data_IF_465119380736
#
_entry.id   IF_465119380736
#
_cell.length_a   1.000
_cell.length_b   1.000
_cell.length_c   1.000
_cell.angle_alpha   90.00
_cell.angle_beta   90.00
_cell.angle_gamma   90.00
#
_symmetry.space_group_name_H-M   'P 1'
#
loop_
_entity.id
_entity.type
_entity.pdbx_description
1 polymer ?
#
# COMPACT_ATOMS: atom_id res chain seq x y z
N UNK A 1 35.74 -28.98 -9.68
CA UNK A 1 35.22 -28.55 -8.47
C UNK A 1 34.01 -29.65 -8.44
N UNK A 2 34.13 -30.79 -7.74
CA UNK A 2 32.75 -31.81 -7.66
C UNK A 2 32.05 -31.23 -6.49
N UNK A 3 30.22 -31.06 -7.02
CA UNK A 3 29.11 -30.26 -6.33
C UNK A 3 29.04 -31.52 -5.24
N UNK A 4 28.91 -31.44 -4.18
CA UNK A 4 28.98 -31.94 -2.66
C UNK A 4 27.71 -32.14 -2.45
N UNK A 5 26.63 -32.79 -2.65
CA UNK A 5 25.32 -32.91 -2.46
C UNK A 5 24.92 -32.74 -0.78
N UNK A 6 25.95 -33.65 0.19
CA UNK A 6 25.80 -33.91 1.38
C UNK A 6 26.33 -32.61 1.80
N UNK A 7 27.26 -31.92 1.39
CA UNK A 7 27.65 -30.68 2.19
C UNK A 7 26.50 -29.56 1.66
N UNK A 8 25.82 -29.40 0.91
CA UNK A 8 24.64 -28.57 0.79
C UNK A 8 23.46 -28.90 1.32
N UNK A 9 23.07 -29.94 1.83
CA UNK A 9 21.71 -30.32 2.43
C UNK A 9 21.63 -31.08 3.61
N UNK A 10 23.09 -31.01 3.86
CA UNK A 10 22.81 -31.91 5.57
C UNK A 10 23.99 -31.61 6.29
N UNK A 11 24.99 -31.12 6.07
CA UNK A 11 26.74 -30.63 6.33
C UNK A 11 27.01 -31.66 7.85
N UNK A 12 27.17 -31.01 8.88
CA UNK A 12 27.30 -31.20 10.15
C UNK A 12 26.02 -31.61 10.83
N UNK A 13 25.02 -31.97 10.55
CA UNK A 13 23.64 -31.94 11.21
C UNK A 13 23.90 -33.77 11.72
N UNK A 14 24.16 -33.51 13.37
CA UNK A 14 23.49 -35.03 14.23
C UNK A 14 22.41 -34.58 14.86
N UNK A 15 21.99 -35.98 15.14
CA UNK A 15 20.45 -36.55 15.39
C UNK A 15 20.48 -35.65 16.84
N UNK A 16 21.30 -34.92 17.65
CA UNK A 16 21.56 -34.28 19.05
C UNK A 16 21.06 -32.45 18.63
N UNK A 17 22.22 -32.27 17.30
CA UNK A 17 21.22 -31.12 16.84
C UNK A 17 20.09 -30.51 16.11
N UNK A 18 19.62 -32.25 15.23
CA UNK A 18 18.64 -31.97 14.67
C UNK A 18 16.84 -31.79 15.97
N UNK A 19 17.15 -32.86 16.81
CA UNK A 19 16.31 -32.41 18.14
C UNK A 19 16.53 -30.60 18.91
N UNK A 20 17.47 -30.39 18.27
CA UNK A 20 17.74 -28.80 18.78
C UNK A 20 17.04 -28.20 18.33
N UNK A 21 17.30 -28.33 17.24
CA UNK A 21 16.63 -27.33 15.63
C UNK A 21 14.83 -27.19 16.45
N UNK A 22 14.69 -28.50 16.51
CA UNK A 22 12.63 -28.73 16.40
C UNK A 22 12.80 -27.84 17.98
N UNK A 23 13.01 -28.20 18.94
CA UNK A 23 12.68 -27.24 20.32
C UNK A 23 13.29 -25.93 20.25
N UNK A 24 14.09 -25.14 19.57
CA UNK A 24 14.83 -23.84 19.24
C UNK A 24 13.17 -23.52 18.61
N UNK A 25 13.41 -23.92 17.53
CA UNK A 25 12.17 -23.62 16.52
C UNK A 25 10.84 -23.02 17.22
N UNK A 26 10.35 -24.50 18.34
CA UNK A 26 9.14 -24.33 18.49
C UNK A 26 9.17 -22.94 19.86
N UNK A 27 10.20 -23.27 20.52
CA UNK A 27 10.24 -22.19 21.49
C UNK A 27 10.12 -20.17 20.89
N UNK A 28 11.05 -20.66 19.88
CA UNK A 28 11.38 -18.97 18.76
C UNK A 28 10.23 -18.66 18.70
N UNK A 29 9.39 -19.72 17.47
CA UNK A 29 7.70 -19.33 17.40
C UNK A 29 6.89 -18.77 18.36
N UNK A 30 7.01 -19.76 19.62
CA UNK A 30 5.99 -19.32 20.78
C UNK A 30 6.44 -17.71 20.75
N UNK A 31 7.51 -17.45 21.20
CA UNK A 31 7.91 -15.86 21.37
C UNK A 31 7.56 -14.84 20.57
N UNK A 32 7.67 -14.93 19.11
CA UNK A 32 6.70 -13.93 17.98
C UNK A 32 5.14 -14.26 18.16
N UNK A 33 4.57 -15.62 18.57
CA UNK A 33 3.45 -15.13 18.84
C UNK A 33 2.87 -14.56 19.40
N UNK A 34 3.00 -14.82 20.50
CA UNK A 34 3.36 -13.83 21.88
C UNK A 34 3.78 -12.33 21.50
N UNK A 35 5.19 -12.10 21.12
CA UNK A 35 5.09 -10.71 20.65
C UNK A 35 4.05 -10.13 19.97
N UNK A 36 3.46 -10.53 18.87
CA UNK A 36 2.59 -10.19 17.41
C UNK A 36 1.04 -10.07 18.88
N UNK A 37 0.86 -11.05 19.36
CA UNK A 37 -0.29 -10.59 20.32
C UNK A 37 -0.47 -9.54 21.81
N UNK A 38 0.51 -9.49 22.00
CA UNK A 38 1.01 -8.17 23.05
C UNK A 38 1.40 -6.74 22.44
N UNK A 39 1.72 -7.01 20.90
CA UNK A 39 1.94 -5.73 20.23
C UNK A 39 0.59 -5.09 19.84
N UNK A 40 -0.63 -5.93 19.94
CA UNK A 40 -1.98 -5.10 19.63
C UNK A 40 -2.99 -5.93 18.84
N UNK A 41 -4.40 -5.50 19.05
CA UNK A 41 -5.02 -6.30 17.71
C UNK A 41 -5.40 -5.62 16.53
N UNK A 42 -4.55 -4.40 16.08
CA UNK A 42 -4.85 -4.41 14.88
C UNK A 42 -4.20 -5.47 13.95
N UNK A 43 -5.20 -5.93 13.70
CA UNK A 43 -5.31 -7.12 12.05
C UNK A 43 -4.28 -6.86 11.05
N UNK A 44 -3.48 -7.90 10.43
CA UNK A 44 -2.45 -7.94 9.88
C UNK A 44 -2.68 -6.99 8.75
N UNK A 45 -3.94 -6.74 8.06
CA UNK A 45 -4.31 -5.89 6.87
C UNK A 45 -4.22 -4.35 7.25
N UNK A 46 -3.84 -3.63 8.38
CA UNK A 46 -3.67 -2.97 9.20
C UNK A 46 -2.38 -2.29 9.54
N UNK A 47 -1.70 -2.63 9.25
CA UNK A 47 -0.16 -2.30 9.71
C UNK A 47 0.22 -1.37 9.01
N UNK A 48 1.19 -0.71 9.77
CA UNK A 48 1.98 0.83 9.40
C UNK A 48 2.85 0.38 8.95
N UNK A 49 4.08 1.07 7.95
CA UNK A 49 5.38 0.45 7.64
C UNK A 49 6.25 0.30 9.16
N UNK A 50 6.02 1.21 9.91
CA UNK A 50 6.82 1.23 10.95
C UNK A 50 6.41 -0.32 11.88
N UNK A 51 5.70 -1.11 11.72
CA UNK A 51 5.27 -2.77 12.65
C UNK A 51 5.81 -3.39 11.43
N UNK A 52 5.39 -3.11 10.11
CA UNK A 52 6.41 -4.44 9.05
C UNK A 52 7.75 -4.02 9.73
N UNK A 53 8.39 -3.01 9.96
CA UNK A 53 9.74 -2.85 9.91
C UNK A 53 10.28 -3.91 11.21
N UNK A 54 9.60 -3.71 12.12
CA UNK A 54 9.84 -4.20 13.60
C UNK A 54 9.48 -5.87 13.37
N UNK A 55 8.30 -6.33 12.22
CA UNK A 55 8.15 -8.01 12.41
C UNK A 55 9.09 -8.58 11.52
N UNK A 56 9.82 -7.46 10.68
CA UNK A 56 10.68 -8.13 9.53
C UNK A 56 11.99 -8.43 10.35
N UNK A 57 12.55 -7.61 10.97
CA UNK A 57 14.03 -7.03 12.54
C UNK A 57 13.27 -8.29 13.61
N UNK A 58 12.51 -9.37 13.71
CA UNK A 58 11.62 -9.86 14.83
C UNK A 58 12.18 -11.24 14.01
N UNK A 59 11.63 -11.29 12.60
CA UNK A 59 11.92 -12.64 12.07
C UNK A 59 13.44 -13.10 11.78
N UNK A 60 14.27 -12.31 11.78
CA UNK A 60 16.19 -12.12 11.33
C UNK A 60 15.81 -12.21 13.03
N UNK A 61 16.26 -11.46 14.17
CA UNK A 61 16.29 -12.31 15.36
C UNK A 61 16.13 -13.57 16.26
N UNK A 62 14.91 -13.64 15.10
CA UNK A 62 14.60 -15.03 15.77
C UNK A 62 15.09 -16.27 15.08
N UNK A 63 15.16 -16.11 13.72
CA UNK A 63 15.88 -16.91 12.85
C UNK A 63 17.48 -17.81 13.01
N UNK A 64 18.34 -16.91 13.15
CA UNK A 64 19.56 -17.02 13.60
C UNK A 64 19.35 -18.11 15.14
N UNK A 65 18.69 -18.33 16.16
CA UNK A 65 18.88 -19.02 17.06
C UNK A 65 18.18 -20.51 16.59
N UNK A 66 17.13 -20.27 15.59
CA UNK A 66 16.41 -21.80 15.63
C UNK A 66 17.71 -22.49 14.85
N UNK A 67 18.77 -22.21 13.92
CA UNK A 67 18.98 -22.54 12.73
C UNK A 67 20.82 -22.55 12.64
N UNK A 68 21.37 -21.76 13.99
CA UNK A 68 22.66 -21.41 14.12
C UNK A 68 22.78 -22.22 15.35
N UNK A 69 24.01 -23.34 15.47
CA UNK A 69 24.27 -23.71 16.76
C UNK A 69 24.56 -23.08 17.93
N UNK A 70 25.87 -21.64 17.12
CA UNK A 70 26.63 -20.51 18.35
C UNK A 70 25.56 -19.39 18.61
N UNK A 71 24.04 -19.58 18.41
CA UNK A 71 23.32 -18.34 18.81
C UNK A 71 22.80 -19.23 19.76
N UNK A 72 22.75 -18.82 21.40
CA UNK A 72 21.74 -19.26 22.41
C UNK A 72 20.39 -18.13 22.61
N UNK A 73 19.46 -18.75 22.59
CA UNK A 73 17.43 -18.41 22.60
C UNK A 73 17.62 -17.37 23.60
N UNK A 74 18.49 -17.27 24.86
CA UNK A 74 18.36 -15.88 25.43
C UNK A 74 18.55 -14.59 25.28
N UNK A 75 19.75 -14.81 24.57
CA UNK A 75 19.94 -13.04 24.12
C UNK A 75 18.95 -12.37 22.49
N UNK A 76 18.47 -13.64 21.97
CA UNK A 76 17.41 -13.60 21.07
C UNK A 76 16.09 -13.05 22.37
N UNK A 77 15.61 -13.33 23.30
CA UNK A 77 14.47 -13.29 24.30
C UNK A 77 14.76 -12.10 24.52
N UNK A 78 15.87 -11.46 25.05
CA UNK A 78 16.26 -10.17 25.07
C UNK A 78 15.78 -9.17 24.29
N UNK A 79 16.20 -9.16 23.10
CA UNK A 79 15.84 -8.62 21.75
C UNK A 79 14.62 -7.99 21.78
N UNK A 80 13.71 -9.58 21.89
CA UNK A 80 12.23 -9.66 21.59
C UNK A 80 11.60 -8.69 22.96
N UNK A 81 11.72 -8.31 23.94
CA UNK A 81 11.50 -8.24 24.82
C UNK A 81 11.85 -6.36 25.31
N UNK A 82 13.19 -6.35 24.44
CA UNK A 82 13.54 -4.85 24.05
C UNK A 82 12.90 -3.58 23.52
N UNK A 83 12.63 -4.98 22.15
CA UNK A 83 12.04 -4.47 21.04
C UNK A 83 10.63 -3.75 21.26
N UNK A 84 9.60 -4.87 21.98
CA UNK A 84 8.29 -4.64 22.64
C UNK A 84 8.49 -3.66 23.78
N UNK A 85 9.61 -3.51 24.49
CA UNK A 85 9.66 -2.09 25.37
C UNK A 85 9.51 -1.07 24.45
N UNK A 86 10.33 -1.08 23.39
CA UNK A 86 10.63 0.29 21.96
C UNK A 86 9.74 0.70 22.15
N UNK A 87 8.43 -0.74 21.26
CA UNK A 87 7.07 -0.37 20.22
C UNK A 87 6.44 0.34 21.27
N UNK A 88 5.91 -0.66 22.75
CA UNK A 88 5.24 0.00 23.62
C UNK A 88 5.24 1.68 23.96
N UNK A 89 6.68 1.95 24.01
CA UNK A 89 6.93 3.54 24.18
C UNK A 89 6.45 4.17 23.29
N UNK A 90 6.80 4.02 21.81
CA UNK A 90 6.94 4.88 20.96
C UNK A 90 5.62 5.03 20.64
N UNK A 91 4.59 3.45 20.59
CA UNK A 91 3.29 3.78 20.75
C UNK A 91 2.57 4.78 21.72
N UNK A 92 2.92 4.97 22.75
CA UNK A 92 1.98 5.10 23.99
C UNK A 92 2.77 6.67 23.48
N UNK A 93 4.12 7.23 23.02
CA UNK A 93 4.29 8.89 22.52
C UNK A 93 3.53 9.29 21.65
N UNK A 94 3.39 8.18 20.49
CA UNK A 94 2.36 8.77 19.33
C UNK A 94 1.13 8.71 19.91
N UNK A 95 0.35 7.81 20.59
CA UNK A 95 -0.66 8.16 20.95
C UNK A 95 -1.26 9.40 21.51
N UNK A 96 -0.28 10.45 22.50
CA UNK A 96 -0.40 11.46 22.62
C UNK A 96 0.49 12.81 22.04
N UNK A 97 1.07 12.48 20.98
CA UNK A 97 1.37 13.75 20.46
C UNK A 97 0.83 13.04 18.79
N UNK A 98 0.38 14.34 17.94
CA UNK A 98 -0.31 13.91 17.02
C UNK A 98 0.49 13.82 15.92
N UNK A 99 1.74 15.51 16.19
CA UNK A 99 2.92 15.88 15.27
C UNK A 99 4.01 14.66 15.63
N UNK A 100 4.45 14.10 16.43
CA UNK A 100 5.59 12.51 16.36
C UNK A 100 4.28 11.46 15.60
N UNK A 101 3.05 10.98 15.93
CA UNK A 101 2.61 10.33 15.14
C UNK A 101 2.59 10.30 13.94
N UNK A 102 2.42 11.50 13.29
CA UNK A 102 2.40 12.20 12.14
C UNK A 102 3.85 12.02 11.01
N UNK A 103 5.14 12.09 12.09
CA UNK A 103 6.49 11.64 11.56
C UNK A 103 6.81 10.23 11.44
N UNK A 104 6.06 9.60 12.60
CA UNK A 104 6.25 7.76 12.04
C UNK A 104 5.40 6.88 11.14
N UNK A 105 4.02 7.52 10.99
CA UNK A 105 3.02 6.82 10.34
C UNK A 105 3.11 7.56 8.93
N UNK A 106 3.30 8.96 8.76
CA UNK A 106 2.59 9.79 8.12
C UNK A 106 1.25 10.73 7.94
N UNK A 107 0.60 11.35 7.30
CA UNK A 107 -0.65 11.61 7.29
C UNK A 107 -1.33 11.38 6.27
N UNK A 108 -2.49 11.00 6.20
CA UNK A 108 -3.51 10.96 5.07
C UNK A 108 -3.26 11.64 4.12
N UNK A 109 -3.71 11.26 3.02
CA UNK A 109 -3.08 12.10 1.55
C UNK A 109 -4.32 12.26 0.55
N UNK A 110 -5.01 13.30 -0.05
CA UNK A 110 -5.90 13.63 -0.81
C UNK A 110 -5.17 13.02 -1.83
N UNK A 111 -5.94 12.31 -2.53
CA UNK A 111 -5.37 11.81 -4.34
C UNK A 111 -6.33 12.20 -5.11
N UNK A 112 -8.02 12.19 -4.70
CA UNK A 112 -8.99 12.45 -5.29
C UNK A 112 -9.72 13.84 -4.97
N UNK A 113 -10.06 15.04 -5.35
CA UNK A 113 -11.46 15.90 -4.79
C UNK A 113 -11.98 16.58 -6.26
N UNK A 114 -13.44 16.01 -6.03
CA UNK A 114 -14.50 16.92 -7.23
C UNK A 114 -14.21 15.79 -7.97
N UNK A 115 -14.42 14.68 -8.16
CA UNK A 115 -13.71 13.49 -9.19
C UNK A 115 -12.27 14.07 -10.03
N UNK A 116 -11.71 14.37 -9.34
CA UNK A 116 -10.29 15.06 -10.44
C UNK A 116 -8.94 14.51 -9.20
N UNK A 117 -8.21 14.43 -10.11
CA UNK A 117 -6.68 13.98 -9.33
C UNK A 117 -5.96 15.49 -8.81
N UNK A 118 -5.86 15.56 -7.38
CA UNK A 118 -5.17 16.66 -6.78
C UNK A 118 -3.83 17.24 -7.45
N UNK A 119 -3.48 17.58 -7.73
CA UNK A 119 -2.09 17.61 -8.71
C UNK A 119 -0.71 18.35 -7.93
N UNK A 120 -0.92 18.59 -6.63
CA UNK A 120 0.22 18.57 -5.55
C UNK A 120 0.92 17.44 -5.07
N UNK A 121 -0.72 16.38 -5.24
CA UNK A 121 0.00 14.78 -4.45
C UNK A 121 -0.18 13.97 -5.16
N UNK A 122 -0.89 13.52 -6.34
CA UNK A 122 -1.48 12.95 -7.42
C UNK A 122 -0.39 11.95 -7.82
N UNK A 123 0.14 12.96 -8.69
CA UNK A 123 1.70 12.40 -9.40
C UNK A 123 2.59 12.04 -8.60
N UNK A 124 2.83 12.00 -7.11
CA UNK A 124 4.33 12.16 -6.50
C UNK A 124 4.08 10.20 -5.45
N UNK A 125 2.27 10.11 -5.42
CA UNK A 125 2.28 9.18 -4.60
C UNK A 125 1.87 7.68 -5.14
N UNK A 126 1.67 7.52 -6.22
CA UNK A 126 1.20 6.54 -7.06
C UNK A 126 1.56 6.64 -8.06
N UNK A 127 1.83 5.33 -9.02
CA UNK A 127 1.69 4.91 -10.00
C UNK A 127 0.37 4.86 -10.58
N UNK A 128 -0.06 5.83 -11.49
CA UNK A 128 -1.80 5.36 -12.01
C UNK A 128 -2.25 4.27 -12.35
N UNK A 129 -1.64 3.72 -12.66
CA UNK A 129 -1.94 2.30 -13.37
C UNK A 129 -2.10 1.69 -11.94
N UNK A 130 -1.59 1.47 -10.73
CA UNK A 130 -1.92 0.93 -9.97
C UNK A 130 -2.94 1.27 -9.27
N UNK A 131 -2.85 2.88 -8.62
CA UNK A 131 -4.48 3.33 -8.46
C UNK A 131 -5.73 3.12 -9.13
N UNK A 132 -5.71 2.98 -10.80
CA UNK A 132 -6.94 2.89 -11.16
C UNK A 132 -6.96 1.35 -11.06
N UNK A 133 -6.11 0.08 -10.88
CA UNK A 133 -6.55 -1.03 -10.51
C UNK A 133 -7.36 -1.26 -8.91
N UNK A 134 -6.65 0.22 -7.93
CA UNK A 134 -7.64 -0.10 -6.75
C UNK A 134 -9.09 0.68 -6.89
N UNK A 135 -9.05 1.27 -7.82
CA UNK A 135 -10.75 1.98 -8.14
C UNK A 135 -11.15 0.58 -8.89
N UNK A 136 -10.68 0.11 -9.43
CA UNK A 136 -11.31 -0.94 -10.46
C UNK A 136 -11.63 -2.10 -9.41
N UNK A 137 -11.05 -2.69 -8.01
CA UNK A 137 -11.38 -3.37 -7.29
C UNK A 137 -12.61 -2.88 -6.17
N UNK A 138 -12.82 -1.82 -6.39
CA UNK A 138 -14.01 -0.79 -5.74
C UNK A 138 -15.06 -0.90 -6.68
N UNK A 139 -15.00 -1.35 -7.92
CA UNK A 139 -16.12 -1.40 -8.85
C UNK A 139 -16.28 0.19 -9.19
N UNK A 140 -15.21 1.20 -9.47
CA UNK A 140 -15.47 2.50 -10.07
C UNK A 140 -15.16 2.28 -11.46
N UNK A 141 -15.82 3.06 -12.13
CA UNK A 141 -15.41 2.44 -13.75
C UNK A 141 -14.88 4.39 -14.21
N UNK A 142 -14.81 5.73 -13.31
CA UNK A 142 -14.42 6.30 -13.63
C UNK A 142 -14.39 7.50 -12.51
N UNK A 143 -13.76 8.06 -13.17
CA UNK A 143 -12.79 9.36 -11.66
C UNK A 143 -14.67 9.99 -11.04
N UNK A 144 -15.03 10.29 -12.04
CA UNK A 144 -16.67 11.35 -12.06
C UNK A 144 -17.56 10.44 -10.82
N UNK A 145 -17.48 9.16 -10.93
CA UNK A 145 -18.27 8.64 -9.68
C UNK A 145 -17.70 8.80 -8.08
N UNK A 146 -16.42 9.31 -8.09
CA UNK A 146 -16.08 9.56 -6.72
C UNK A 146 -15.46 10.78 -6.53
N UNK A 147 -16.23 11.11 -5.32
CA UNK A 147 -16.27 12.60 -4.54
C UNK A 147 -14.88 13.11 -4.31
N UNK A 148 -14.11 11.96 -3.42
CA UNK A 148 -13.42 12.37 -2.58
C UNK A 148 -12.11 10.87 -2.61
N UNK A 149 -11.41 10.60 -2.83
CA UNK A 149 -10.36 9.36 -2.25
C UNK A 149 -9.34 9.72 -1.90
N UNK A 150 -8.78 9.12 -0.24
CA UNK A 150 -7.48 9.35 -0.06
C UNK A 150 -6.60 8.09 0.65
N UNK A 151 -5.71 8.52 0.34
CA UNK A 151 -4.45 7.34 0.95
C UNK A 151 -4.35 7.31 2.25
N UNK A 152 -4.42 6.46 2.65
CA UNK A 152 -4.24 6.42 4.25
C UNK A 152 -2.90 5.80 4.66
N UNK A 153 -2.59 6.25 5.63
CA UNK A 153 -1.58 5.89 6.28
C UNK A 153 -0.44 4.30 5.86
N UNK A 154 -1.49 3.68 5.85
CA UNK A 154 -1.62 1.85 6.09
C UNK A 154 -1.32 1.67 4.59
N UNK A 155 -1.16 2.05 3.56
CA UNK A 155 -1.42 2.17 1.91
C UNK A 155 -2.21 2.20 1.63
N UNK A 156 -3.47 1.68 2.43
CA UNK A 156 -5.17 1.41 1.24
C UNK A 156 -6.00 2.51 1.44
N UNK A 157 -6.40 2.84 0.22
CA UNK A 157 -7.19 3.92 -0.24
C UNK A 157 -8.91 4.02 0.22
N UNK A 158 -9.16 5.42 0.84
CA UNK A 158 -10.38 5.37 1.56
C UNK A 158 -11.61 5.99 0.02
N UNK A 159 -12.46 5.56 -0.17
CA UNK A 159 -13.26 6.22 -1.72
C UNK A 159 -14.82 6.70 -0.79
N UNK A 160 -14.84 7.80 -1.11
CA UNK A 160 -16.24 8.73 -0.76
C UNK A 160 -16.91 9.45 -2.24
N UNK A 161 -18.10 8.07 -2.63
CA UNK A 161 -18.46 8.53 -3.65
C UNK A 161 -19.70 9.62 -3.70
N UNK A 162 -20.18 10.04 -4.95
CA UNK A 162 -21.55 10.78 -5.30
C UNK A 162 -22.47 10.32 -4.90
N UNK A 163 -23.85 11.47 -4.81
CA UNK A 163 -24.43 10.17 -4.71
C UNK A 163 -24.95 9.95 -6.58
N UNK A 164 -25.96 8.97 -6.88
CA UNK A 164 -26.54 8.76 -8.42
C UNK A 164 -26.77 10.14 -9.19
N UNK A 165 -27.58 10.67 -8.90
CA UNK A 165 -27.68 12.08 -9.50
C UNK A 165 -26.74 13.21 -9.24
N UNK A 166 -25.66 13.28 -8.69
CA UNK A 166 -24.68 14.23 -8.24
C UNK A 166 -23.31 13.18 -9.34
N UNK A 167 -23.27 12.27 -10.05
CA UNK A 167 -22.44 11.58 -11.01
C UNK A 167 -22.15 12.18 -11.91
N UNK A 168 -20.52 12.88 -12.10
CA UNK A 168 -20.12 13.59 -13.10
C UNK A 168 -19.87 12.61 -14.17
N UNK A 169 -19.34 13.46 -15.55
CA UNK A 169 -18.72 12.91 -16.37
C UNK A 169 -17.28 12.92 -15.73
N UNK A 170 -16.46 11.61 -15.95
CA UNK A 170 -15.13 11.63 -15.57
C UNK A 170 -14.16 10.78 -16.29
N UNK A 171 -12.84 10.58 -16.01
CA UNK A 171 -11.83 9.94 -16.72
C UNK A 171 -11.96 8.88 -16.30
N UNK A 172 -12.20 7.86 -17.29
CA UNK A 172 -12.52 6.39 -17.03
C UNK A 172 -11.55 5.75 -16.68
N UNK A 173 -10.87 5.00 -15.83
CA UNK A 173 -10.20 4.22 -15.54
C UNK A 173 -10.45 2.44 -15.97
N UNK A 174 -11.10 1.93 -16.86
CA UNK A 174 -11.10 0.48 -17.37
C UNK A 174 -10.06 0.55 -18.84
N UNK A 175 -9.18 -0.08 -18.79
CA UNK A 175 -8.24 -0.83 -19.91
C UNK A 175 -8.28 -0.25 -20.96
N UNK A 176 -9.41 -0.49 -21.77
CA UNK A 176 -9.84 -1.02 -23.26
C UNK A 176 -10.50 0.87 -23.54
N UNK A 177 -11.46 1.54 -22.57
CA UNK A 177 -11.55 2.46 -22.91
C UNK A 177 -10.42 3.38 -22.34
N UNK A 178 -9.39 3.63 -21.49
CA UNK A 178 -8.57 4.49 -21.16
C UNK A 178 -7.28 4.21 -22.31
N UNK A 179 -6.95 3.54 -23.11
CA UNK A 179 -5.98 2.96 -23.78
C UNK A 179 -6.39 4.24 -25.34
N UNK A 180 -7.89 4.47 -25.29
CA UNK A 180 -8.40 5.12 -26.73
C UNK A 180 -7.79 6.68 -26.05
N UNK A 181 -6.58 6.84 -25.55
CA UNK A 181 -6.07 8.14 -24.86
C UNK A 181 -5.67 8.42 -26.58
N UNK A 182 -5.40 10.29 -26.99
CA UNK A 182 -4.68 10.67 -27.70
C UNK A 182 -4.85 12.17 -27.55
N UNK A 183 -3.79 12.65 -27.75
CA UNK A 183 -3.47 14.11 -28.17
C UNK A 183 -4.41 15.13 -29.26
N UNK A 184 -4.78 14.09 -30.05
CA UNK A 184 -5.37 14.74 -31.33
C UNK A 184 -6.86 14.51 -30.74
N UNK A 185 -7.92 14.85 -30.98
CA UNK A 185 -9.57 14.93 -31.11
C UNK A 185 -10.01 15.29 -32.11
N UNK A 186 -10.16 14.32 -33.13
CA UNK A 186 -11.45 14.66 -34.07
C UNK A 186 -12.78 14.87 -33.92
N UNK A 187 -13.55 14.53 -33.03
CA UNK A 187 -14.50 14.82 -32.72
C UNK A 187 -15.35 15.44 -31.38
N UNK A 188 -16.52 16.32 -31.54
CA UNK A 188 -16.57 17.16 -30.62
C UNK A 188 -16.99 16.22 -29.32
N UNK A 189 -17.48 16.64 -28.44
CA UNK A 189 -17.77 16.07 -27.01
C UNK A 189 -16.79 16.32 -25.67
N UNK A 190 -17.36 15.38 -24.65
CA UNK A 190 -16.74 15.53 -23.33
C UNK A 190 -15.51 14.68 -23.30
N UNK A 191 -14.52 15.17 -22.85
CA UNK A 191 -13.03 14.45 -22.80
C UNK A 191 -12.66 14.87 -21.17
N UNK A 192 -11.86 13.80 -20.86
CA UNK A 192 -11.29 14.05 -19.35
C UNK A 192 -9.70 14.05 -20.15
N UNK A 193 -9.38 14.94 -19.37
CA UNK A 193 -7.42 14.95 -19.08
C UNK A 193 -7.22 13.52 -18.72
N UNK A 194 -5.91 13.15 -19.44
CA UNK A 194 -5.49 11.87 -18.90
C UNK A 194 -4.89 11.97 -17.79
N UNK A 195 -4.69 13.00 -17.38
CA UNK A 195 -3.37 13.52 -16.30
C UNK A 195 -4.20 14.17 -15.15
N UNK A 196 -4.58 15.04 -14.66
CA UNK A 196 -5.80 15.38 -13.44
C UNK A 196 -7.18 14.84 -13.67
N UNK A 197 -7.78 14.37 -14.82
CA UNK A 197 -9.13 13.98 -14.94
C UNK A 197 -9.87 14.86 -14.58
N UNK A 198 -9.74 16.31 -15.19
CA UNK A 198 -10.69 17.88 -15.45
C UNK A 198 -11.25 17.00 -16.60
N UNK A 199 -12.89 17.13 -16.88
CA UNK A 199 -13.59 17.30 -18.01
C UNK A 199 -13.71 18.40 -18.59
N UNK A 200 -13.43 18.59 -20.12
CA UNK A 200 -13.84 19.43 -20.85
C UNK A 200 -14.66 19.11 -22.04
N UNK A 201 -15.40 20.25 -22.37
CA UNK A 201 -16.38 19.78 -23.92
C UNK A 201 -14.92 20.27 -25.06
N UNK A 202 -15.04 19.80 -25.69
CA UNK A 202 -13.88 19.98 -27.14
C UNK A 202 -14.63 19.77 -28.50
N UNK A 203 -14.82 20.72 -28.88
CA UNK A 203 -15.40 21.19 -30.30
C UNK A 203 -13.97 21.05 -31.37
N UNK A 204 -13.70 19.89 -31.56
CA UNK A 204 -12.51 19.45 -32.66
C UNK A 204 -11.73 20.53 -32.30
N UNK A 205 -9.89 19.83 -32.74
CA UNK A 205 -9.12 20.60 -31.94
C UNK A 205 -8.32 20.65 -30.64
N UNK A 206 -7.08 19.95 -30.45
CA UNK A 206 -6.42 19.88 -29.21
C UNK A 206 -6.07 20.93 -29.08
N UNK A 207 -6.75 21.59 -27.82
CA UNK A 207 -6.51 22.36 -26.73
C UNK A 207 -5.44 21.84 -25.41
N UNK A 208 -4.55 22.59 -24.55
CA UNK A 208 -4.49 22.35 -23.66
C UNK A 208 -5.40 22.18 -22.54
N UNK A 209 -5.26 21.49 -21.61
CA UNK A 209 -6.52 21.29 -20.52
C UNK A 209 -5.98 22.62 -19.90
N UNK A 210 -7.05 23.31 -19.35
CA UNK A 210 -7.66 24.29 -18.57
C UNK A 210 -7.08 24.46 -17.26
N UNK A 211 -6.71 22.75 -16.30
CA UNK A 211 -6.63 22.77 -15.30
C UNK A 211 -4.70 22.67 -15.30
N UNK A 212 -4.31 21.69 -15.85
CA UNK A 212 -3.27 21.36 -15.97
C UNK A 212 -1.88 21.64 -16.53
N UNK A 213 -2.58 22.73 -17.89
CA UNK A 213 -1.78 22.31 -19.03
C UNK A 213 -1.25 21.24 -19.99
N UNK A 214 -1.87 20.02 -19.62
CA UNK A 214 -1.31 18.84 -20.00
C UNK A 214 -2.37 18.59 -21.85
N UNK A 215 -2.05 18.15 -22.76
CA UNK A 215 -2.93 17.62 -23.99
C UNK A 215 -3.02 16.37 -24.29
N UNK A 216 -3.12 15.49 -22.88
CA UNK A 216 -3.52 13.90 -23.62
C UNK A 216 -4.95 13.60 -23.06
N UNK A 217 -5.89 13.38 -24.01
CA UNK A 217 -7.10 13.34 -23.16
C UNK A 217 -7.79 12.08 -23.49
N UNK A 218 -9.15 11.73 -23.30
CA UNK A 218 -9.74 10.23 -23.58
C UNK A 218 -11.26 10.73 -23.24
N UNK A 219 -12.06 10.06 -23.99
CA UNK A 219 -13.74 10.16 -23.80
C UNK A 219 -13.87 10.43 -22.61
N UNK A 220 -14.45 11.04 -21.95
CA UNK A 220 -15.41 11.34 -20.51
C UNK A 220 -16.12 9.99 -20.75
N UNK A 221 -16.54 9.33 -19.86
CA UNK A 221 -17.69 8.37 -19.51
C UNK A 221 -18.63 8.88 -17.98
N UNK A 222 -20.06 8.79 -17.62
CA UNK A 222 -20.62 8.90 -17.31
C UNK A 222 -21.87 7.73 -16.69
N UNK A 223 -20.88 6.91 -16.05
CA UNK A 223 -22.00 5.83 -15.85
C UNK A 223 -22.12 5.54 -13.94
N UNK A 224 -23.46 4.99 -14.14
CA UNK A 224 -24.06 5.32 -12.37
C UNK A 224 -23.00 4.00 -11.82
N UNK A 225 -22.64 3.83 -10.54
CA UNK A 225 -21.96 2.61 -9.91
C UNK A 225 -23.07 1.78 -9.90
N UNK A 226 -22.91 0.36 -9.97
CA UNK A 226 -23.98 -0.58 -9.78
C UNK A 226 -23.24 -1.12 -8.31
N UNK A 227 -24.07 -0.94 -7.61
CA UNK A 227 -23.71 -1.64 -6.03
C UNK A 227 -24.54 -3.46 -5.87
#
# INVERSE_FOLDING_TARGET
>A
MEFDWNEVFINDLDWSFTLQIVVRTLVMFSFILIFLRMSGKKGVRQLSIFEVAIIIGLGSAAGDPMSNKDHAILPALLVFLTVLGLYRLITWIAAKNEGFESVLEGDPVYIIEDGMFNLETGEKTFAKDEFFSEMRQQNIEHLGQVRTAILETNGNVSFFYYNEENVKPGLPVLPKVYQKKSETIEDSGEYACTYCGNVQTIEGNTGDCNRCHKKEWVQAIQTLRLT
#
